data_IF_071700247409
#
_entry.id   IF_071700247409
#
_cell.length_a   1.000
_cell.length_b   1.000
_cell.length_c   1.000
_cell.angle_alpha   90.00
_cell.angle_beta   90.00
_cell.angle_gamma   90.00
#
_symmetry.space_group_name_H-M   'P 1'
#
loop_
_entity.id
_entity.type
_entity.pdbx_description
1 polymer ?
#
# COMPACT_ATOMS: atom_id res chain seq x y z
N UNK A 1 -22.25 -21.74 16.41
CA UNK A 1 -21.45 -22.96 15.33
C UNK A 1 -20.29 -21.82 15.19
N UNK A 2 -19.37 -23.61 15.14
CA UNK A 2 -17.93 -23.34 15.08
C UNK A 2 -17.14 -22.62 13.78
N UNK A 3 -18.17 -22.56 12.53
CA UNK A 3 -17.63 -21.89 11.15
C UNK A 3 -17.58 -20.44 11.49
N UNK A 4 -18.89 -19.99 12.30
CA UNK A 4 -18.51 -18.33 12.64
C UNK A 4 -17.38 -18.05 13.41
N UNK A 5 -16.87 -18.70 14.70
CA UNK A 5 -16.04 -18.32 15.72
C UNK A 5 -15.02 -18.36 14.51
N UNK A 6 -14.48 -18.96 14.14
CA UNK A 6 -13.23 -19.32 13.35
C UNK A 6 -12.85 -17.88 12.09
N UNK A 7 -13.79 -18.04 11.93
CA UNK A 7 -14.31 -16.97 10.56
C UNK A 7 -13.99 -15.03 11.27
N UNK A 8 -14.73 -15.10 12.36
CA UNK A 8 -14.08 -14.14 13.16
C UNK A 8 -12.66 -13.61 13.89
N UNK A 9 -12.21 -15.11 14.26
CA UNK A 9 -10.97 -15.16 15.03
C UNK A 9 -10.07 -14.81 13.63
N UNK A 10 -10.47 -15.14 12.29
CA UNK A 10 -9.25 -14.83 10.96
C UNK A 10 -9.55 -13.75 10.74
N UNK A 11 -10.84 -13.00 10.79
CA UNK A 11 -10.85 -11.49 10.49
C UNK A 11 -10.27 -10.55 11.65
N UNK A 12 -9.90 -10.97 13.03
CA UNK A 12 -9.41 -9.96 13.51
C UNK A 12 -7.81 -10.18 13.45
N UNK A 13 -7.47 -11.25 13.30
CA UNK A 13 -5.88 -11.52 12.93
C UNK A 13 -5.70 -10.58 12.21
N UNK A 14 -6.53 -10.35 10.65
CA UNK A 14 -5.83 -9.82 9.71
C UNK A 14 -5.99 -8.15 10.01
N UNK A 15 -7.11 -7.55 11.10
CA UNK A 15 -7.16 -6.02 11.60
C UNK A 15 -6.10 -5.78 12.49
N UNK A 16 -5.40 -6.73 13.05
CA UNK A 16 -4.50 -6.71 14.01
C UNK A 16 -3.00 -6.42 13.29
N UNK A 17 -3.24 -7.48 12.09
CA UNK A 17 -2.00 -7.34 10.89
C UNK A 17 -1.50 -5.92 10.58
N UNK A 18 -3.02 -5.47 9.92
CA UNK A 18 -2.93 -4.52 8.96
C UNK A 18 -2.52 -2.91 10.47
N UNK A 19 -2.84 -3.17 11.68
CA UNK A 19 -2.93 -1.95 12.75
C UNK A 19 -1.42 -2.24 13.04
N UNK A 20 -0.99 -3.17 12.65
CA UNK A 20 0.56 -3.27 13.20
C UNK A 20 1.57 -2.57 12.56
N UNK A 21 1.07 -3.29 10.85
CA UNK A 21 2.07 -2.32 9.59
C UNK A 21 1.49 -0.86 9.50
N UNK A 22 0.94 -0.42 10.06
CA UNK A 22 0.28 0.95 9.83
C UNK A 22 1.42 2.00 11.08
N UNK A 23 1.30 1.27 12.17
CA UNK A 23 1.88 2.01 13.02
C UNK A 23 3.50 1.75 12.42
N UNK A 24 4.11 0.52 12.10
CA UNK A 24 5.35 0.49 11.40
C UNK A 24 5.74 2.18 10.41
N UNK A 25 4.85 2.23 9.69
CA UNK A 25 4.72 3.04 8.82
C UNK A 25 4.67 4.89 8.93
N UNK A 26 4.25 4.46 10.46
CA UNK A 26 4.11 6.04 11.09
C UNK A 26 5.30 5.97 11.53
N UNK A 27 6.02 4.97 12.08
CA UNK A 27 7.30 5.51 12.79
C UNK A 27 8.15 5.70 11.69
N UNK A 28 8.01 5.23 10.24
CA UNK A 28 9.37 5.30 9.62
C UNK A 28 9.05 6.60 8.89
N UNK A 29 7.39 6.93 9.00
CA UNK A 29 7.22 8.77 8.23
C UNK A 29 8.03 9.52 9.42
N UNK A 30 8.32 9.24 10.77
CA UNK A 30 8.35 10.16 11.84
C UNK A 30 9.95 10.11 11.86
N UNK A 31 10.81 8.90 11.41
CA UNK A 31 12.36 8.86 10.85
C UNK A 31 12.49 9.52 9.63
N UNK A 32 11.58 9.80 8.77
CA UNK A 32 11.90 10.52 7.59
C UNK A 32 11.73 12.27 8.20
N UNK A 33 11.18 12.50 9.16
CA UNK A 33 11.39 14.15 9.82
C UNK A 33 12.11 14.45 9.90
N UNK A 34 12.82 13.22 10.74
CA UNK A 34 14.42 13.58 11.67
C UNK A 34 15.20 13.18 10.71
N UNK A 35 15.09 12.73 9.71
CA UNK A 35 16.09 12.97 8.24
C UNK A 35 15.59 13.91 7.79
N UNK A 36 14.89 14.98 7.56
CA UNK A 36 14.46 15.93 6.52
C UNK A 36 14.03 15.17 4.76
N UNK A 37 13.87 14.02 5.36
CA UNK A 37 13.61 13.76 3.73
C UNK A 37 12.08 13.35 3.60
N UNK A 38 11.16 14.04 4.83
CA UNK A 38 9.37 13.72 4.93
C UNK A 38 8.99 14.41 3.44
N UNK A 39 8.06 14.25 3.01
CA UNK A 39 7.14 14.67 1.92
C UNK A 39 8.50 14.80 0.04
N UNK A 40 9.03 14.22 -0.10
CA UNK A 40 9.67 14.00 -0.69
C UNK A 40 9.20 12.08 -0.91
N UNK A 41 9.34 12.42 -2.59
CA UNK A 41 9.08 11.13 -3.22
C UNK A 41 10.01 9.92 -3.59
N UNK A 42 10.03 8.74 -2.94
CA UNK A 42 10.75 7.84 -2.77
C UNK A 42 11.20 7.73 -4.22
N UNK A 43 10.04 7.74 -5.17
CA UNK A 43 10.46 6.92 -6.37
C UNK A 43 10.89 8.09 -7.60
N UNK A 44 10.80 9.24 -7.63
CA UNK A 44 10.62 10.14 -8.47
C UNK A 44 11.82 11.66 -8.12
N UNK A 45 12.13 11.35 -6.37
CA UNK A 45 12.20 12.31 -6.12
C UNK A 45 11.91 14.05 -5.64
N UNK A 46 10.79 13.84 -6.20
CA UNK A 46 9.54 15.71 -6.68
C UNK A 46 9.28 15.34 -4.62
N UNK A 47 8.61 16.87 -4.46
CA UNK A 47 7.65 17.08 -3.14
C UNK A 47 6.59 16.35 -3.57
N UNK A 48 5.94 15.83 -2.24
CA UNK A 48 4.55 15.19 -2.29
C UNK A 48 3.90 16.70 -1.85
N UNK A 49 2.55 16.39 -2.98
CA UNK A 49 1.94 17.66 -2.46
C UNK A 49 0.96 17.50 -0.66
N UNK A 50 1.05 18.98 -0.38
CA UNK A 50 0.86 19.04 0.93
C UNK A 50 -0.94 18.39 1.32
N UNK A 51 -1.64 18.57 0.45
CA UNK A 51 -2.98 18.10 0.63
C UNK A 51 -3.20 16.58 0.74
N UNK A 52 -2.13 15.66 -0.07
CA UNK A 52 -1.23 14.61 -0.23
C UNK A 52 -0.95 14.13 1.07
N UNK A 53 -0.08 14.80 1.99
CA UNK A 53 0.15 14.60 3.11
C UNK A 53 -0.50 14.68 4.06
N UNK A 54 -1.37 15.84 4.52
CA UNK A 54 -2.64 16.18 4.90
C UNK A 54 -3.87 15.00 5.24
N UNK A 55 -3.97 14.59 4.18
CA UNK A 55 -4.88 13.34 3.80
C UNK A 55 -4.04 12.03 4.55
N UNK A 56 -2.88 11.89 4.74
CA UNK A 56 -2.16 10.79 4.54
C UNK A 56 -0.51 10.74 4.62
N UNK A 57 0.21 11.06 5.90
CA UNK A 57 1.10 11.83 6.20
C UNK A 57 2.10 10.37 6.15
N UNK A 58 1.78 9.15 6.27
CA UNK A 58 2.20 7.78 5.87
C UNK A 58 2.58 7.63 4.70
N UNK A 59 1.97 8.60 3.25
CA UNK A 59 2.67 8.62 2.37
C UNK A 59 4.18 8.88 1.59
N UNK A 60 4.89 7.44 0.72
CA UNK A 60 6.10 7.92 0.52
C UNK A 60 5.85 8.16 -1.11
N UNK A 61 5.01 8.26 -1.95
CA UNK A 61 4.97 8.85 -3.37
C UNK A 61 4.56 9.89 -3.19
N UNK A 62 4.59 10.14 -4.27
CA UNK A 62 3.59 11.45 -5.19
C UNK A 62 2.25 10.64 -5.47
N UNK A 63 1.28 11.67 -6.63
CA UNK A 63 0.37 10.80 -7.14
C UNK A 63 0.04 10.32 -8.63
N UNK A 64 1.48 11.05 -9.36
CA UNK A 64 1.58 10.51 -10.49
C UNK A 64 2.22 8.73 -10.29
N UNK A 65 3.60 9.15 -9.53
CA UNK A 65 4.32 7.48 -9.25
C UNK A 65 3.21 6.80 -8.74
N UNK A 66 2.39 6.85 -7.62
CA UNK A 66 1.43 6.14 -7.31
C UNK A 66 0.33 5.50 -8.53
N UNK A 67 -0.58 6.18 -9.25
CA UNK A 67 -1.20 6.22 -10.05
C UNK A 67 -0.50 5.12 -11.22
N UNK A 68 0.70 5.48 -11.88
CA UNK A 68 1.54 4.31 -12.59
C UNK A 68 1.76 3.10 -12.35
N UNK A 69 2.14 3.18 -10.58
CA UNK A 69 2.05 1.70 -9.69
C UNK A 69 1.09 1.15 -10.23
N UNK A 70 -0.31 1.81 -9.93
CA UNK A 70 -1.25 1.34 -9.75
C UNK A 70 -2.21 0.89 -11.13
N UNK A 71 -1.76 1.79 -12.03
CA UNK A 71 -1.40 1.34 -13.44
C UNK A 71 -1.21 -0.03 -14.00
N UNK A 72 0.25 -0.47 -13.57
CA UNK A 72 1.28 -1.47 -13.79
C UNK A 72 0.65 -2.77 -12.84
N UNK A 73 0.20 -2.60 -12.14
CA UNK A 73 -0.23 -3.68 -11.31
C UNK A 73 -1.74 -4.17 -11.84
N UNK A 74 -2.39 -3.09 -12.15
CA UNK A 74 -3.42 -3.46 -13.00
C UNK A 74 -3.45 -4.04 -14.51
N UNK A 75 -2.57 -4.18 -15.30
CA UNK A 75 -2.16 -4.19 -16.42
C UNK A 75 -1.21 -6.01 -15.99
N UNK A 76 -0.41 -5.91 -15.05
CA UNK A 76 -0.16 -6.90 -14.25
C UNK A 76 -1.07 -8.49 -13.98
N UNK A 77 -2.00 -7.86 -13.23
CA UNK A 77 -2.99 -8.89 -13.36
C UNK A 77 -4.16 -9.06 -14.71
N UNK A 78 -4.63 -7.83 -15.59
CA UNK A 78 -4.85 -8.72 -16.96
C UNK A 78 -4.03 -9.28 -17.46
N UNK A 79 -2.83 -9.21 -17.64
CA UNK A 79 -1.54 -10.37 -18.26
C UNK A 79 -1.99 -12.03 -17.53
N UNK A 80 -1.55 -11.47 -16.30
CA UNK A 80 -1.84 -13.08 -15.68
C UNK A 80 -2.77 -13.67 -15.96
N UNK A 81 -4.19 -13.15 -15.93
CA UNK A 81 -5.58 -13.53 -16.53
C UNK A 81 -5.75 -13.96 -17.52
N UNK A 82 -4.82 -13.32 -18.56
CA UNK A 82 -4.73 -14.09 -19.77
C UNK A 82 -3.91 -15.20 -20.24
N UNK A 83 -2.88 -15.07 -19.17
CA UNK A 83 -1.63 -16.34 -19.52
C UNK A 83 -2.27 -17.68 -18.83
N UNK A 84 -2.95 -17.72 -17.92
CA UNK A 84 -4.00 -18.70 -17.48
C UNK A 84 -4.66 -19.16 -18.27
N UNK A 85 -5.60 -18.49 -18.84
CA UNK A 85 -6.55 -18.96 -19.94
C UNK A 85 -5.90 -19.46 -21.51
N UNK A 86 -4.88 -19.18 -21.67
CA UNK A 86 -3.83 -20.19 -22.91
C UNK A 86 -3.34 -21.62 -22.44
N UNK A 87 -3.42 -21.82 -21.61
CA UNK A 87 -2.57 -23.05 -21.38
C UNK A 87 -4.42 -24.16 -21.78
N UNK A 88 -3.93 -25.05 -23.04
CA UNK A 88 -4.72 -26.02 -24.15
C UNK A 88 -4.43 -27.18 -22.59
N UNK A 89 -5.74 -28.22 -22.37
CA UNK A 89 -6.01 -29.66 -21.79
C UNK A 89 -4.95 -30.80 -22.42
#
# INVERSE_FOLDING_TARGET
DRASLESDRNFLLRIKDRERKLIQKVKEALDRIDNGTFGICESCGRPISEKRLMARPVTTLCIECKTEREDQERVERQRGTRSRSSFPS
#
